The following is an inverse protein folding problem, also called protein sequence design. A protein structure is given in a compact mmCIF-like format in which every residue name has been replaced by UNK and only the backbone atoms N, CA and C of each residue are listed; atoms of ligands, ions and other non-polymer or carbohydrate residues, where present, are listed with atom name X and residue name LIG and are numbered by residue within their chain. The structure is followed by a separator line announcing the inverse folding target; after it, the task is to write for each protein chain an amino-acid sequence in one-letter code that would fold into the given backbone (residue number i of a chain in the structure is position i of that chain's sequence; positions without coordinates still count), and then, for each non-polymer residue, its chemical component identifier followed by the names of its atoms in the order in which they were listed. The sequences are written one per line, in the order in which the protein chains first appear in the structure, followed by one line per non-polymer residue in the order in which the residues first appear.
data_IF_051665603808
#
_entry.id   IF_051665603808
#
_cell.length_a   1.000
_cell.length_b   1.000
_cell.length_c   1.000
_cell.angle_alpha   90.00
_cell.angle_beta   90.00
_cell.angle_gamma   90.00
#
_symmetry.space_group_name_H-M   'P 1'
#
loop_
_entity.id
_entity.type
_entity.pdbx_description
1 polymer ?
#
# COMPACT_ATOMS: atom_id res chain seq x y z
N UNK A 1 -10.93 14.71 -12.05
CA UNK A 1 -9.42 14.81 -11.77
C UNK A 1 -9.29 15.00 -10.81
N UNK A 2 -9.22 14.44 -10.01
CA UNK A 2 -8.89 14.64 -8.27
C UNK A 2 -6.89 15.10 -8.42
N UNK A 3 -6.53 16.30 -8.40
CA UNK A 3 -5.48 16.77 -8.20
C UNK A 3 -4.25 16.32 -7.19
N UNK A 4 -3.46 15.21 -8.25
CA UNK A 4 -2.55 14.89 -7.05
C UNK A 4 -1.47 15.41 -6.39
N UNK A 5 -1.96 16.60 -6.36
CA UNK A 5 -0.72 17.66 -5.91
C UNK A 5 -1.26 18.42 -4.60
N UNK A 6 -2.19 18.57 -4.45
CA UNK A 6 -3.12 19.03 -2.84
C UNK A 6 -2.17 17.86 -1.71
N UNK A 7 -1.25 18.57 -1.03
CA UNK A 7 -0.89 18.03 0.13
C UNK A 7 -1.61 17.63 0.98
N UNK A 8 -2.19 16.81 1.17
CA UNK A 8 -3.28 16.12 2.51
C UNK A 8 -2.88 17.02 3.65
N UNK A 9 -3.99 17.43 4.05
CA UNK A 9 -4.27 19.25 5.02
C UNK A 9 -3.67 18.99 5.88
N UNK A 10 -3.48 17.54 6.64
CA UNK A 10 -2.80 16.95 7.74
C UNK A 10 -1.68 16.91 7.82
N UNK A 11 -0.89 16.59 6.93
CA UNK A 11 0.56 16.62 6.36
C UNK A 11 1.11 17.93 6.23
N UNK A 12 0.41 19.11 5.53
CA UNK A 12 0.54 20.53 5.61
C UNK A 12 0.58 20.82 6.87
N UNK A 13 -0.27 20.85 7.59
CA UNK A 13 -0.23 20.87 8.81
C UNK A 13 0.71 20.92 10.12
N UNK A 14 1.41 19.45 9.52
CA UNK A 14 2.40 18.94 10.08
C UNK A 14 3.84 19.54 9.84
N UNK A 15 3.69 20.01 8.34
CA UNK A 15 4.95 20.99 7.95
C UNK A 15 5.26 22.40 8.43
N UNK A 16 3.84 22.93 8.62
CA UNK A 16 3.61 24.37 9.01
C UNK A 16 4.28 24.18 10.75
N UNK A 17 4.11 23.02 11.47
CA UNK A 17 4.47 23.04 12.78
C UNK A 17 6.37 23.05 12.75
N UNK A 18 6.49 21.90 12.25
CA UNK A 18 8.32 22.04 11.89
C UNK A 18 9.16 23.12 11.44
N UNK A 19 8.30 23.98 10.70
CA UNK A 19 8.63 25.38 9.99
C UNK A 19 8.67 26.38 11.51
N UNK A 20 7.37 26.23 11.90
CA UNK A 20 7.44 27.01 13.24
C UNK A 20 8.41 26.71 14.31
N UNK A 21 8.41 25.85 14.92
CA UNK A 21 9.50 25.40 15.63
C UNK A 21 10.85 25.56 15.11
N UNK A 22 11.36 25.25 14.07
CA UNK A 22 12.58 25.74 13.47
C UNK A 22 12.47 27.19 13.58
N UNK A 23 11.72 28.33 13.20
CA UNK A 23 12.28 29.56 13.43
C UNK A 23 11.62 30.14 14.80
N UNK A 24 11.13 29.36 15.58
CA UNK A 24 11.54 30.00 17.10
C UNK A 24 12.72 29.39 17.51
N UNK A 25 13.12 28.45 17.17
CA UNK A 25 14.76 27.83 17.84
C UNK A 25 15.97 28.42 16.95
N UNK A 26 15.55 29.90 15.64
CA UNK A 26 16.73 30.61 15.12
C UNK A 26 16.05 31.29 16.18
N UNK A 27 15.06 32.33 15.69
CA UNK A 27 14.96 33.87 16.55
C UNK A 27 14.76 33.85 18.22
N UNK A 28 13.91 32.89 18.53
CA UNK A 28 13.79 33.32 19.92
C UNK A 28 12.59 33.82 20.17
N UNK A 29 11.57 33.84 19.28
CA UNK A 29 10.66 34.79 18.95
C UNK A 29 9.36 33.84 18.92
N UNK A 30 8.13 34.43 19.36
CA UNK A 30 7.07 34.19 19.33
C UNK A 30 7.03 32.52 20.26
N UNK A 31 5.40 32.20 20.22
CA UNK A 31 5.28 30.86 20.32
C UNK A 31 4.80 30.14 19.19
N UNK A 32 6.02 28.66 19.14
CA UNK A 32 5.58 27.55 17.89
C UNK A 32 4.11 27.53 17.88
N UNK A 33 4.01 27.05 16.47
CA UNK A 33 2.60 26.54 16.39
C UNK A 33 2.10 25.35 17.10
N UNK A 34 0.78 25.21 17.46
CA UNK A 34 0.57 24.05 18.39
C UNK A 34 0.16 23.05 17.27
N UNK A 35 -0.19 21.98 17.85
CA UNK A 35 -1.16 20.98 16.77
C UNK A 35 -2.48 21.28 16.66
N UNK A 36 -3.08 21.39 17.66
CA UNK A 36 -4.23 22.57 17.99
C UNK A 36 -4.70 23.27 16.64
N UNK A 37 -4.08 24.31 17.10
CA UNK A 37 -3.80 25.88 15.90
C UNK A 37 -3.57 25.36 14.59
N UNK A 38 -2.26 24.47 14.35
CA UNK A 38 -2.85 24.08 12.79
C UNK A 38 -3.80 23.12 12.38
N UNK A 39 -4.30 21.98 12.93
CA UNK A 39 -5.52 21.38 12.77
C UNK A 39 -6.39 22.39 12.59
N UNK A 40 -6.70 23.19 12.85
CA UNK A 40 -7.46 24.29 12.81
C UNK A 40 -7.47 25.10 11.71
N UNK A 41 -6.30 25.78 11.69
CA UNK A 41 -5.86 26.11 9.99
C UNK A 41 -5.77 25.76 8.99
N UNK A 42 -5.68 24.30 9.06
CA UNK A 42 -5.80 23.70 7.98
C UNK A 42 -6.91 22.79 7.36
N UNK A 43 -7.84 22.65 8.29
CA UNK A 43 -9.09 22.36 8.35
C UNK A 43 -8.99 20.41 8.23
N UNK A 44 -7.96 19.97 9.23
CA UNK A 44 -7.55 18.72 9.20
C UNK A 44 -7.66 18.13 10.65
N UNK A 45 -7.97 16.56 10.65
CA UNK A 45 -8.27 16.18 11.63
C UNK A 45 -6.96 16.52 12.62
N UNK A 46 -6.92 16.70 14.23
CA UNK A 46 -5.96 16.94 15.14
C UNK A 46 -4.64 15.33 15.33
N UNK A 47 -5.43 14.20 14.93
CA UNK A 47 -4.82 13.44 15.58
C UNK A 47 -4.09 12.43 13.94
N UNK A 48 -4.91 12.96 12.70
CA UNK A 48 -4.04 12.89 11.68
C UNK A 48 -2.26 13.80 11.45
N UNK A 49 -3.01 14.90 12.10
CA UNK A 49 -1.57 16.19 11.90
C UNK A 49 -0.78 15.60 12.86
N UNK A 50 -0.88 15.26 14.90
CA UNK A 50 -0.21 14.35 15.61
C UNK A 50 0.69 13.24 14.49
N UNK A 51 0.20 12.24 14.14
CA UNK A 51 0.86 11.19 13.03
C UNK A 51 1.62 11.35 12.56
N UNK A 52 1.25 12.23 11.36
CA UNK A 52 1.83 12.68 10.46
C UNK A 52 3.39 13.31 11.57
N UNK A 53 3.07 14.23 11.95
CA UNK A 53 4.14 15.26 13.10
C UNK A 53 5.23 14.13 13.70
N UNK A 54 4.33 13.52 14.45
CA UNK A 54 5.63 12.22 15.23
C UNK A 54 6.46 11.11 14.00
N UNK A 55 5.87 10.75 13.01
CA UNK A 55 6.59 9.91 11.81
C UNK A 55 7.62 10.97 10.92
N UNK A 56 7.44 12.17 10.71
CA UNK A 56 8.21 13.24 10.11
C UNK A 56 9.64 13.12 11.03
N UNK A 57 9.35 13.77 12.83
CA UNK A 57 10.33 13.85 13.29
C UNK A 57 11.16 12.35 13.56
N UNK A 58 10.41 11.15 13.68
CA UNK A 58 11.45 9.67 13.66
C UNK A 58 11.77 9.43 12.29
N UNK A 59 11.43 9.63 11.29
CA UNK A 59 11.48 8.95 10.45
C UNK A 59 12.02 9.69 8.58
N UNK A 60 11.87 11.42 9.08
CA UNK A 60 11.94 12.38 8.03
C UNK A 60 10.92 12.46 7.00
N UNK A 61 10.02 11.37 6.80
CA UNK A 61 8.90 11.34 6.20
C UNK A 61 7.76 12.03 6.63
N UNK A 62 6.40 11.55 5.80
CA UNK A 62 5.28 11.85 6.55
C UNK A 62 4.75 10.44 6.57
N UNK A 63 3.50 9.95 7.57
CA UNK A 63 3.10 8.75 8.02
C UNK A 63 2.42 8.53 6.55
N UNK A 64 2.40 8.30 5.44
CA UNK A 64 1.59 7.12 4.28
C UNK A 64 2.17 5.71 4.66
N UNK A 65 0.70 4.41 4.34
CA UNK A 65 1.47 3.62 3.88
C UNK A 65 2.19 3.47 2.95
N UNK A 66 3.38 2.95 2.83
CA UNK A 66 3.96 2.50 1.95
C UNK A 66 3.27 1.31 1.08
N UNK A 67 2.55 0.45 2.03
CA UNK A 67 1.70 -0.60 1.24
C UNK A 67 0.27 0.30 0.06
N UNK A 68 0.02 -0.43 -0.63
CA UNK A 68 -1.29 -0.53 -1.41
C UNK A 68 -2.25 -0.38 -0.42
N UNK A 69 -3.22 0.81 -0.41
CA UNK A 69 -4.63 1.09 0.10
C UNK A 69 -5.06 -0.56 -0.21
N UNK A 70 -5.71 -1.16 1.40
CA UNK A 70 -6.37 -2.20 1.88
C UNK A 70 -5.42 -3.31 2.20
N UNK A 71 -6.21 -4.87 2.25
CA UNK A 71 -6.00 -5.59 2.74
C UNK A 71 -4.63 -6.25 2.05
N UNK A 72 -3.94 -6.69 2.31
CA UNK A 72 -2.44 -7.61 1.77
C UNK A 72 -2.97 -8.54 0.67
N UNK A 73 -2.30 -8.45 -0.10
CA UNK A 73 -2.51 -9.55 -1.75
C UNK A 73 -2.28 -10.99 -0.87
N UNK A 74 -2.86 -11.95 -1.77
CA UNK A 74 -2.79 -13.12 -1.03
C UNK A 74 -1.08 -13.95 -1.80
N UNK A 75 -1.28 -12.82 -2.75
CA UNK A 75 0.72 -13.40 -3.33
C UNK A 75 0.98 -12.10 -3.20
N UNK A 76 2.22 -12.29 -3.16
CA UNK A 76 3.58 -11.25 -3.20
C UNK A 76 3.84 -10.91 -5.37
N UNK A 77 4.16 -10.11 -5.33
CA UNK A 77 4.86 -9.90 -7.10
C UNK A 77 5.66 -10.90 -7.39
N UNK A 78 6.28 -11.47 -6.81
CA UNK A 78 6.90 -12.78 -7.14
C UNK A 78 6.41 -13.85 -7.73
N UNK A 79 5.44 -14.19 -6.46
CA UNK A 79 4.97 -15.35 -6.23
C UNK A 79 3.88 -14.78 -7.29
N UNK A 80 3.20 -13.84 -7.57
CA UNK A 80 2.16 -13.84 -8.92
C UNK A 80 2.54 -13.79 -9.75
N UNK A 81 3.58 -13.65 -10.14
CA UNK A 81 4.10 -13.20 -11.34
C UNK A 81 4.80 -15.28 -11.77
N UNK A 82 5.23 -15.68 -10.50
CA UNK A 82 5.20 -17.45 -10.87
C UNK A 82 3.72 -18.44 -10.95
N UNK A 83 2.97 -17.71 -10.34
CA UNK A 83 2.01 -18.52 -11.08
C UNK A 83 1.24 -18.29 -12.52
N UNK A 84 1.47 -16.89 -12.73
CA UNK A 84 1.05 -16.25 -14.16
C UNK A 84 1.79 -17.25 -14.53
N UNK A 85 3.67 -17.02 -15.22
CA UNK A 85 4.07 -17.95 -15.68
C UNK A 85 4.03 -19.72 -15.83
N UNK A 86 3.72 -19.89 -14.58
CA UNK A 86 3.25 -21.25 -14.84
C UNK A 86 1.85 -21.67 -15.29
N UNK A 87 1.09 -20.73 -15.66
CA UNK A 87 -0.70 -20.87 -16.46
C UNK A 87 -0.04 -20.45 -18.22
N UNK A 88 0.62 -19.64 -18.63
CA UNK A 88 1.29 -19.35 -19.56
C UNK A 88 2.53 -20.75 -20.64
N UNK A 89 2.50 -21.41 -19.37
CA UNK A 89 3.76 -22.77 -19.55
C UNK A 89 2.33 -23.95 -19.97
N UNK A 90 1.73 -23.99 -18.82
CA UNK A 90 0.14 -24.95 -19.12
C UNK A 90 -0.58 -24.74 -20.39
N UNK A 91 -0.87 -23.55 -20.65
CA UNK A 91 -1.65 -23.03 -22.15
C UNK A 91 -0.51 -23.02 -23.01
N UNK A 92 0.53 -23.09 -23.62
CA UNK A 92 1.72 -23.70 -24.28
C UNK A 92 2.02 -24.80 -24.59
N UNK A 93 1.40 -25.40 -23.19
CA UNK A 93 2.41 -26.92 -23.27
C UNK A 93 0.77 -28.10 -23.83
N UNK A 94 -0.44 -27.25 -23.83
CA UNK A 94 -1.72 -27.76 -24.42
C UNK A 94 -2.47 -28.22 -23.35
N UNK A 95 -2.36 -27.97 -22.35
CA UNK A 95 -3.03 -28.31 -20.77
C UNK A 95 -4.58 -27.32 -20.53
N UNK A 96 -4.88 -27.91 -19.99
CA UNK A 96 -6.45 -27.52 -19.85
C UNK A 96 -5.66 -26.04 -18.25
N UNK A 97 -6.47 -24.99 -18.26
CA UNK A 97 -5.85 -24.86 -16.91
C UNK A 97 -7.12 -25.12 -15.84
N UNK A 98 -6.32 -25.99 -15.14
CA UNK A 98 -7.24 -26.38 -13.91
C UNK A 98 -7.33 -26.05 -12.55
N UNK A 99 -8.58 -25.31 -12.15
CA UNK A 99 -8.11 -24.34 -11.10
C UNK A 99 -7.56 -24.07 -9.71
N UNK A 100 -8.11 -26.23 -10.07
CA UNK A 100 -7.34 -26.64 -8.62
C UNK A 100 -5.82 -26.82 -8.36
N UNK A 101 -5.32 -27.02 -9.43
CA UNK A 101 -3.65 -27.15 -9.86
C UNK A 101 -3.71 -25.67 -9.99
N UNK A 102 -4.28 -25.08 -10.37
CA UNK A 102 -2.83 -23.48 -10.34
C UNK A 102 -3.23 -22.56 -8.42
N UNK A 103 -4.22 -23.06 -7.89
CA UNK A 103 -4.56 -23.10 -6.34
C UNK A 103 -3.10 -23.96 -5.26
N UNK A 104 -3.34 -25.47 -5.91
CA UNK A 104 -2.43 -25.68 -5.50
C UNK A 104 -0.81 -25.14 -5.27
N UNK A 105 -0.41 -24.97 -6.67
CA UNK A 105 0.48 -23.83 -6.95
C UNK A 105 1.09 -22.93 -6.39
N UNK A 106 -0.18 -21.94 -5.82
CA UNK A 106 -0.87 -20.93 -5.10
C UNK A 106 -0.11 -21.31 -3.56
N UNK A 107 -0.68 -22.12 -2.83
CA UNK A 107 -0.67 -22.31 -2.05
C UNK A 107 1.20 -23.00 -1.60
N UNK A 108 1.71 -23.89 -2.68
CA UNK A 108 2.87 -24.40 -2.30
C UNK A 108 3.87 -23.28 -2.25
N UNK A 109 3.42 -22.11 -2.75
CA UNK A 109 4.23 -20.67 -2.81
C UNK A 109 4.03 -20.35 -1.42
N UNK A 110 3.12 -20.10 -0.48
CA UNK A 110 2.28 -20.04 0.55
C UNK A 110 3.16 -20.25 1.85
N UNK A 111 2.98 -21.64 1.70
CA UNK A 111 3.28 -22.44 2.42
C UNK A 111 5.00 -22.45 2.60
N UNK A 112 5.81 -22.26 1.45
CA UNK A 112 7.38 -21.85 1.20
C UNK A 112 8.15 -20.62 2.07
N UNK A 113 6.65 -19.77 2.17
CA UNK A 113 7.33 -18.12 2.85
C UNK A 113 8.41 -18.92 4.49
N UNK A 114 8.74 -17.80 4.75
CA UNK A 114 9.20 -17.52 5.89
C UNK A 114 8.66 -16.13 6.84
N UNK A 115 7.38 -16.12 7.77
CA UNK A 115 6.60 -17.47 8.13
C UNK A 115 5.93 -18.10 6.78
N UNK A 116 5.53 -19.37 7.27
CA UNK A 116 4.51 -20.04 6.28
C UNK A 116 3.27 -19.20 6.22
N UNK A 117 2.63 -18.85 5.10
CA UNK A 117 1.19 -18.33 5.05
C UNK A 117 0.65 -20.01 5.21
N UNK A 118 -0.71 -19.60 5.74
CA UNK A 118 -2.29 -20.38 5.23
C UNK A 118 -2.64 -20.33 3.94
N UNK A 119 -3.54 -21.77 3.33
CA UNK A 119 -3.73 -21.42 2.23
C UNK A 119 -4.47 -20.44 1.52
N UNK A 120 -4.89 -20.10 0.41
CA UNK A 120 -5.89 -19.19 -0.43
C UNK A 120 -7.09 -19.44 -0.21
N UNK A 121 -7.61 -18.44 -0.09
CA UNK A 121 -9.07 -18.64 -0.19
C UNK A 121 -10.06 -18.76 -1.33
N UNK A 122 -11.47 -19.26 -1.08
CA UNK A 122 -12.12 -19.80 -2.36
C UNK A 122 -12.32 -18.88 -3.44
N UNK A 123 -12.64 -17.51 -3.13
CA UNK A 123 -12.67 -16.41 -4.01
C UNK A 123 -11.04 -16.10 -4.50
N UNK A 124 -10.03 -16.57 -3.85
CA UNK A 124 -8.97 -15.87 -4.32
C UNK A 124 -8.64 -16.33 -6.00
N UNK A 125 -8.80 -17.45 -6.82
CA UNK A 125 -8.87 -17.83 -8.35
C UNK A 125 -9.27 -16.60 -8.85
N UNK A 126 -10.83 -16.55 -8.88
CA UNK A 126 -11.95 -15.82 -9.46
C UNK A 126 -11.25 -14.49 -9.46
N UNK A 127 -10.50 -13.55 -8.40
CA UNK A 127 -10.22 -12.38 -8.08
C UNK A 127 -8.85 -12.36 -8.95
N UNK A 128 -7.84 -13.56 -8.63
CA UNK A 128 -6.77 -13.68 -9.27
C UNK A 128 -6.48 -12.94 -10.84
N UNK A 129 -8.18 -13.98 -11.31
CA UNK A 129 -8.07 -14.07 -12.86
C UNK A 129 -8.70 -12.28 -13.20
N UNK A 130 -9.12 -11.66 -12.43
CA UNK A 130 -10.08 -10.34 -12.74
C UNK A 130 -8.55 -9.39 -12.62
N UNK A 131 -7.80 -9.84 -11.41
CA UNK A 131 -6.87 -8.41 -11.55
C UNK A 131 -5.69 -8.49 -12.34
N UNK A 132 -6.13 -10.38 -13.22
CA UNK A 132 -4.46 -10.47 -14.29
C UNK A 132 -5.18 -10.58 -15.75
N UNK A 133 -5.90 -9.71 -16.53
CA UNK A 133 -6.56 -9.81 -17.96
C UNK A 133 -5.88 -10.46 -18.53
N UNK A 134 -4.19 -10.24 -19.05
CA UNK A 134 -4.09 -11.34 -19.64
C UNK A 134 -3.83 -12.48 -19.91
N UNK A 135 -4.56 -13.12 -18.77
CA UNK A 135 -4.59 -14.61 -18.66
C UNK A 135 -6.40 -14.48 -19.13
N UNK A 136 -7.41 -13.76 -19.66
CA UNK A 136 -8.53 -13.86 -19.80
C UNK A 136 -8.93 -13.68 -21.21
N UNK A 137 -7.66 -13.42 -21.78
CA UNK A 137 -7.77 -13.51 -23.69
C UNK A 137 -7.05 -14.70 -24.05
N UNK A 138 -7.46 -15.23 -25.37
CA UNK A 138 -8.76 -15.35 -25.55
C UNK A 138 -8.64 -16.72 -26.76
N UNK A 139 -9.45 -17.19 -26.51
CA UNK A 139 -9.63 -18.67 -27.55
C UNK A 139 -9.56 -17.83 -28.91
N UNK A 140 -8.45 -18.26 -30.24
CA UNK A 140 -8.52 -18.30 -31.01
C UNK A 140 -9.08 -19.85 -31.73
#
# INVERSE_FOLDING_TARGET
MTDLYQPNPAVAAARAILLSQRRHRNTKEGKPLTVREAADRFSASKSAVGRHLKSMKLYGKPDFSDNSRGRPRNLDEAEERAVIAYIVWLERAGFPRNQLLIEEAANDLRASRTPPAGPVGDRWYRRFLRDNPQLQKKNC
#
